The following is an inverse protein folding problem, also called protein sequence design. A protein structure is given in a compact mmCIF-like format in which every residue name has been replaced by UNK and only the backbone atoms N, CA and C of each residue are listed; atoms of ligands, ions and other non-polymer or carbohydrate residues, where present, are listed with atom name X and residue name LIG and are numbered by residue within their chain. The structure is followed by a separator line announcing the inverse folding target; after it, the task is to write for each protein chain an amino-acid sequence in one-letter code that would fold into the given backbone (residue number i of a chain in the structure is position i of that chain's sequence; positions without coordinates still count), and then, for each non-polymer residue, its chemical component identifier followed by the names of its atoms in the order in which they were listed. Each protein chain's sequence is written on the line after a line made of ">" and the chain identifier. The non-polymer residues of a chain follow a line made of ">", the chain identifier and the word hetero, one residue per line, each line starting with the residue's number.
data_IF_301501704418
#
_entry.id   IF_301501704418
#
_cell.length_a   1.000
_cell.length_b   1.000
_cell.length_c   1.000
_cell.angle_alpha   90.00
_cell.angle_beta   90.00
_cell.angle_gamma   90.00
#
_symmetry.space_group_name_H-M   'P 1'
#
loop_
_entity.id
_entity.type
_entity.pdbx_description
1 polymer ?
#
# COMPACT_ATOMS: atom_id res chain seq x y z
N UNK A 1 -26.76 -3.56 -18.04
CA UNK A 1 -26.45 -2.39 -18.73
C UNK A 1 -25.88 -1.05 -18.42
N UNK A 2 -26.67 -0.12 -16.99
CA UNK A 2 -25.88 1.17 -16.39
C UNK A 2 -25.29 0.86 -15.68
N UNK A 3 -24.87 -0.56 -14.75
CA UNK A 3 -23.81 -0.32 -13.93
C UNK A 3 -22.52 -0.55 -14.64
N UNK A 4 -22.74 -0.87 -15.74
CA UNK A 4 -20.92 -1.34 -16.52
C UNK A 4 -21.12 0.00 -17.38
N UNK A 5 -21.72 0.73 -18.14
CA UNK A 5 -21.33 1.97 -18.73
C UNK A 5 -21.11 2.78 -17.39
N UNK A 6 -21.12 2.91 -15.99
CA UNK A 6 -20.61 3.82 -14.86
C UNK A 6 -19.18 3.53 -14.40
N UNK A 7 -18.88 1.67 -14.24
CA UNK A 7 -17.48 1.29 -14.09
C UNK A 7 -16.61 1.79 -15.36
N UNK A 8 -17.24 1.69 -16.82
CA UNK A 8 -16.28 1.89 -17.58
C UNK A 8 -15.88 3.52 -17.44
N UNK A 9 -16.65 4.79 -16.89
CA UNK A 9 -16.59 5.80 -16.80
C UNK A 9 -15.63 5.93 -16.10
N UNK A 10 -15.71 5.57 -14.57
CA UNK A 10 -14.79 5.22 -13.57
C UNK A 10 -13.15 4.90 -14.12
N UNK A 11 -13.26 3.89 -14.80
CA UNK A 11 -11.41 3.61 -14.86
C UNK A 11 -11.58 4.36 -16.04
N UNK A 12 -11.78 5.17 -17.31
CA UNK A 12 -11.51 6.30 -17.93
C UNK A 12 -11.31 7.18 -17.22
N UNK A 13 -11.99 7.36 -16.26
CA UNK A 13 -11.42 9.30 -15.60
C UNK A 13 -9.91 8.70 -14.71
N UNK A 14 -10.02 7.81 -13.97
CA UNK A 14 -8.86 7.25 -13.78
C UNK A 14 -7.42 6.98 -14.87
N UNK A 15 -7.87 7.03 -15.95
CA UNK A 15 -6.47 6.49 -17.20
C UNK A 15 -6.21 7.72 -17.45
N UNK A 16 -6.91 9.07 -17.23
CA UNK A 16 -6.61 10.21 -17.83
C UNK A 16 -4.80 10.86 -17.22
N UNK A 17 -4.22 11.41 -18.04
CA UNK A 17 -3.09 12.32 -17.75
C UNK A 17 -3.10 13.27 -16.72
N UNK A 18 -4.97 14.36 -16.68
CA UNK A 18 -4.76 15.75 -16.04
C UNK A 18 -4.91 15.16 -14.36
N UNK A 19 -5.26 16.88 -14.17
CA UNK A 19 -5.12 16.59 -12.75
C UNK A 19 -6.36 16.31 -11.51
N UNK A 20 -7.45 16.23 -12.50
CA UNK A 20 -8.38 15.37 -11.91
C UNK A 20 -8.05 13.81 -11.51
N UNK A 21 -7.78 13.16 -12.81
CA UNK A 21 -7.31 11.85 -12.46
C UNK A 21 -6.41 12.16 -11.03
N UNK A 22 -5.35 12.94 -11.37
CA UNK A 22 -4.12 12.52 -9.90
C UNK A 22 -4.82 12.57 -8.45
N UNK A 23 -5.73 13.62 -8.21
CA UNK A 23 -6.62 13.74 -7.34
C UNK A 23 -7.74 12.11 -7.04
N UNK A 24 -8.39 12.03 -8.16
CA UNK A 24 -9.03 10.84 -7.99
C UNK A 24 -8.45 9.97 -7.70
N UNK A 25 -7.01 9.40 -8.41
CA UNK A 25 -6.19 8.42 -7.81
C UNK A 25 -5.60 8.13 -6.41
N UNK A 26 -4.97 9.83 -6.19
CA UNK A 26 -4.58 9.51 -4.47
C UNK A 26 -5.74 9.21 -3.66
N UNK A 27 -6.87 10.15 -3.81
CA UNK A 27 -8.02 10.08 -3.11
C UNK A 27 -8.87 8.87 -3.00
N UNK A 28 -8.83 7.94 -3.82
CA UNK A 28 -9.48 6.51 -3.70
C UNK A 28 -8.42 6.44 -3.15
N UNK A 29 -7.07 6.14 -3.15
CA UNK A 29 -6.03 5.50 -2.56
C UNK A 29 -5.97 5.56 -1.12
N UNK A 30 -5.77 6.69 -0.97
CA UNK A 30 -5.84 7.55 0.61
C UNK A 30 -7.37 7.42 1.67
N UNK A 31 -8.61 7.26 1.01
CA UNK A 31 -9.81 6.71 1.12
C UNK A 31 -9.84 5.54 1.76
N UNK A 32 -9.40 4.63 0.69
CA UNK A 32 -9.81 3.35 1.45
C UNK A 32 -8.15 2.84 2.44
N UNK A 33 -7.33 3.38 2.11
CA UNK A 33 -6.31 3.21 3.20
C UNK A 33 -7.24 3.41 4.65
N UNK A 34 -7.54 4.76 5.01
CA UNK A 34 -8.06 4.85 5.65
C UNK A 34 -9.33 4.09 6.44
N UNK A 35 -9.83 3.82 5.40
CA UNK A 35 -11.19 2.52 5.83
C UNK A 35 -10.67 1.50 5.89
N UNK A 36 -9.35 1.06 5.93
CA UNK A 36 -9.00 -0.28 5.98
C UNK A 36 -7.94 -0.26 7.55
N UNK A 37 -7.80 1.07 7.03
CA UNK A 37 -6.47 1.15 9.18
C UNK A 37 -7.71 1.72 10.04
N UNK A 38 -8.89 2.25 9.94
CA UNK A 38 -10.10 2.66 10.64
C UNK A 38 -10.50 1.62 11.46
N UNK A 39 -11.00 0.61 10.48
CA UNK A 39 -11.55 -1.29 10.10
C UNK A 39 -10.45 -1.97 10.96
N UNK A 40 -9.38 -1.59 10.97
CA UNK A 40 -8.33 -2.73 11.65
C UNK A 40 -7.98 -2.29 12.97
N UNK A 41 -7.88 -0.39 13.59
CA UNK A 41 -8.09 -0.46 14.87
C UNK A 41 -9.11 -0.74 15.51
N UNK A 42 -10.15 -0.65 14.88
CA UNK A 42 -11.87 -0.93 15.62
C UNK A 42 -11.59 -2.62 15.97
N UNK A 43 -11.44 -3.19 14.62
CA UNK A 43 -11.20 -4.78 15.34
C UNK A 43 -10.33 -5.03 16.40
N UNK A 44 -9.33 -4.29 16.24
CA UNK A 44 -7.99 -4.90 17.58
C UNK A 44 -8.03 -3.81 18.77
N UNK A 45 -9.45 -3.20 18.89
CA UNK A 45 -9.68 -2.25 20.23
C UNK A 45 -10.08 -3.59 21.27
N UNK A 46 -9.15 -2.97 22.14
CA UNK A 46 -9.19 -3.72 23.57
C UNK A 46 -8.32 -5.49 23.58
N UNK A 47 -7.58 -5.61 22.08
CA UNK A 47 -6.54 -6.47 22.21
C UNK A 47 -5.22 -5.78 22.75
N UNK A 48 -4.86 -6.33 23.51
CA UNK A 48 -3.72 -6.11 24.24
C UNK A 48 -2.13 -7.41 23.34
N UNK A 49 -0.72 -6.20 23.03
CA UNK A 49 0.36 -6.78 22.45
C UNK A 49 1.37 -7.23 23.32
N UNK A 50 1.17 -7.93 24.14
CA UNK A 50 2.28 -8.37 25.24
C UNK A 50 3.56 -8.40 24.39
N UNK A 51 3.95 -8.72 23.55
CA UNK A 51 5.25 -8.53 22.70
C UNK A 51 5.94 -7.62 21.66
N UNK A 52 5.21 -6.06 21.94
CA UNK A 52 5.31 -5.60 21.53
C UNK A 52 7.14 -4.79 21.42
N UNK A 53 7.70 -4.56 20.97
CA UNK A 53 9.01 -4.20 21.14
C UNK A 53 8.79 -2.83 21.43
N UNK A 54 9.60 -2.24 22.17
CA UNK A 54 9.97 -0.39 22.89
C UNK A 54 9.84 0.85 21.71
N UNK A 55 10.41 0.22 20.38
CA UNK A 55 10.42 1.19 19.49
C UNK A 55 9.25 1.25 18.32
N UNK A 56 8.47 0.14 18.40
CA UNK A 56 7.09 0.35 17.66
C UNK A 56 6.42 1.25 17.74
N UNK A 57 5.66 1.84 16.49
CA UNK A 57 5.52 3.61 16.85
C UNK A 57 3.94 2.50 17.77
N UNK A 58 3.21 3.66 18.15
CA UNK A 58 1.85 3.57 18.21
C UNK A 58 0.87 3.38 17.21
N UNK A 59 -0.08 2.69 17.04
CA UNK A 59 -0.90 2.12 16.28
C UNK A 59 -1.79 3.18 15.46
N UNK A 60 -2.30 4.52 15.88
CA UNK A 60 -2.03 5.82 14.89
C UNK A 60 -1.31 6.33 14.42
N UNK A 61 -0.16 6.40 14.90
CA UNK A 61 1.20 6.72 14.13
C UNK A 61 1.30 5.50 12.95
N UNK A 62 1.17 4.72 12.83
CA UNK A 62 1.63 3.55 11.98
C UNK A 62 0.12 3.53 10.90
N UNK A 63 -0.95 4.14 11.44
CA UNK A 63 -2.33 4.39 10.05
C UNK A 63 -1.43 5.41 9.62
N UNK A 64 -1.18 6.84 10.14
CA UNK A 64 -0.55 8.10 9.17
C UNK A 64 -0.20 7.54 8.26
N UNK A 65 1.30 6.82 8.69
CA UNK A 65 2.27 6.30 7.59
C UNK A 65 1.69 5.65 6.80
N UNK A 66 0.87 4.86 6.68
CA UNK A 66 -0.03 4.44 5.80
C UNK A 66 -0.87 5.15 5.07
N UNK A 67 -1.55 6.20 5.59
CA UNK A 67 -1.73 7.21 4.68
C UNK A 67 -1.16 7.91 3.61
N UNK A 68 -0.10 8.62 4.20
CA UNK A 68 1.01 8.73 3.09
C UNK A 68 1.26 7.74 2.66
N UNK A 69 1.87 6.57 2.51
CA UNK A 69 2.28 5.94 1.31
C UNK A 69 1.20 5.33 0.46
N UNK A 70 -0.36 5.47 0.93
CA UNK A 70 -1.29 5.34 -0.25
C UNK A 70 -1.56 6.62 -0.97
N UNK A 71 -0.94 7.58 -0.24
CA UNK A 71 -1.19 9.08 -1.32
C UNK A 71 0.19 8.95 -2.82
N UNK A 72 0.92 8.41 -2.15
CA UNK A 72 2.65 7.84 -2.82
C UNK A 72 1.95 7.31 -3.77
N UNK A 73 1.79 5.96 -3.12
CA UNK A 73 1.17 4.78 -4.45
C UNK A 73 -0.07 5.41 -5.33
N UNK A 74 -0.78 5.87 -5.40
CA UNK A 74 -2.00 6.77 -6.17
C UNK A 74 -1.33 7.56 -6.81
N UNK A 75 -0.30 8.60 -6.21
CA UNK A 75 0.36 9.39 -7.23
C UNK A 75 1.51 8.74 -8.27
N UNK A 76 1.68 7.45 -7.80
CA UNK A 76 2.75 6.48 -8.13
C UNK A 76 1.53 5.90 -9.70
N UNK A 77 0.99 5.42 -9.42
CA UNK A 77 -0.39 5.18 -10.54
C UNK A 77 -0.82 5.99 -11.56
N UNK A 78 -1.14 6.89 -10.93
CA UNK A 78 -1.49 8.31 -11.95
C UNK A 78 -0.17 8.84 -12.71
N UNK A 79 0.90 8.80 -12.66
CA UNK A 79 2.00 9.77 -13.15
C UNK A 79 2.44 8.14 -14.53
N UNK A 80 2.18 7.25 -14.60
CA UNK A 80 2.20 6.19 -15.15
C UNK A 80 1.17 6.88 -16.96
N UNK A 81 -0.32 7.31 -16.18
CA UNK A 81 -1.27 7.78 -17.29
C UNK A 81 -0.32 8.47 -18.37
N UNK A 82 0.81 9.36 -18.31
CA UNK A 82 1.36 10.31 -19.08
C UNK A 82 1.98 9.42 -19.77
N UNK A 83 2.42 8.36 -19.88
CA UNK A 83 3.34 6.98 -20.86
C UNK A 83 2.38 6.64 -22.02
N UNK A 84 2.67 6.84 -23.00
CA UNK A 84 2.34 5.31 -24.28
C UNK A 84 2.82 4.67 -24.24
N UNK A 85 4.15 4.20 -23.69
CA UNK A 85 4.87 3.42 -24.22
C UNK A 85 4.52 1.67 -24.21
N UNK A 86 4.84 0.58 -24.75
CA UNK A 86 4.24 -0.46 -24.38
C UNK A 86 5.26 -0.96 -22.98
N UNK A 87 3.80 -1.34 -22.40
CA UNK A 87 3.97 -2.22 -20.84
C UNK A 87 3.96 -1.39 -19.96
N UNK A 88 3.76 -0.45 -20.42
CA UNK A 88 3.19 0.65 -18.89
C UNK A 88 1.47 0.17 -18.39
N UNK A 89 1.11 -0.37 -19.30
CA UNK A 89 -0.37 -0.60 -18.64
C UNK A 89 0.25 -2.08 -17.62
N UNK A 90 1.25 -2.85 -17.80
CA UNK A 90 2.06 -3.68 -16.73
C UNK A 90 1.87 -2.99 -15.12
N UNK A 91 3.17 -2.03 -15.73
CA UNK A 91 3.45 -0.99 -14.52
C UNK A 91 2.59 -0.72 -13.85
N UNK A 92 1.26 -0.04 -14.50
CA UNK A 92 -0.09 0.64 -14.02
C UNK A 92 -0.97 -0.59 -12.70
N UNK A 93 -1.02 -1.75 -13.46
CA UNK A 93 -1.72 -2.90 -12.56
C UNK A 93 -0.53 -3.25 -12.01
N UNK A 94 0.31 -3.29 -11.78
CA UNK A 94 1.44 -3.75 -10.65
C UNK A 94 1.49 -2.48 -9.48
N UNK A 95 1.38 -1.58 -9.98
CA UNK A 95 0.97 -0.82 -8.55
C UNK A 95 -0.35 -0.51 -8.04
N UNK A 96 -1.40 -1.07 -8.86
CA UNK A 96 -2.23 -1.29 -8.50
C UNK A 96 -2.78 -2.70 -7.62
N UNK A 97 -2.15 -3.21 -7.87
CA UNK A 97 -2.06 -5.10 -7.28
C UNK A 97 -1.16 -4.85 -6.14
N UNK A 98 -0.18 -3.79 -5.99
CA UNK A 98 0.00 -3.63 -4.70
C UNK A 98 -0.50 -2.63 -3.60
N UNK A 99 -1.21 -1.74 -4.17
CA UNK A 99 -2.24 -0.73 -3.13
C UNK A 99 -3.02 -2.05 -2.19
N UNK A 100 -4.03 -2.77 -3.56
CA UNK A 100 -4.39 -3.84 -2.68
C UNK A 100 -3.81 -4.71 -1.77
N UNK A 101 -2.95 -5.25 -1.81
CA UNK A 101 -2.11 -5.98 -1.11
C UNK A 101 -1.53 -4.94 -0.11
N UNK A 102 -1.28 -3.87 0.17
CA UNK A 102 -0.89 -2.82 0.96
C UNK A 102 -2.83 -3.30 1.89
N UNK A 103 -3.63 -2.68 1.21
CA UNK A 103 -5.03 -2.27 2.11
C UNK A 103 -5.20 -3.24 2.94
N UNK A 104 -4.93 -4.95 2.80
CA UNK A 104 -5.16 -5.87 3.79
C UNK A 104 -3.76 -5.86 4.54
N UNK A 105 -2.53 -4.97 4.91
CA UNK A 105 -1.71 -5.06 5.48
C UNK A 105 -2.26 -4.81 7.17
N UNK A 106 -3.32 -3.67 7.84
CA UNK A 106 -3.78 -3.57 8.85
C UNK A 106 -4.09 -4.75 9.83
N UNK A 107 -4.99 -6.16 8.52
CA UNK A 107 -5.44 -6.67 9.31
C UNK A 107 -4.30 -7.90 9.54
N UNK A 108 -4.06 -8.32 8.89
CA UNK A 108 -2.61 -9.08 9.39
C UNK A 108 -1.78 -8.84 10.28
N UNK A 109 -1.61 -7.28 10.84
CA UNK A 109 -0.87 -6.54 11.77
C UNK A 109 -1.45 -7.19 13.70
N UNK A 110 -2.93 -7.12 13.25
CA UNK A 110 -3.47 -7.69 14.60
C UNK A 110 -3.19 -8.31 15.69
N UNK A 111 -3.09 -7.96 16.67
CA UNK A 111 -2.44 -8.63 17.82
C UNK A 111 -3.03 -10.30 17.72
N UNK A 112 -4.60 -10.73 17.21
CA UNK A 112 -4.61 -12.10 16.96
C UNK A 112 -4.31 -12.85 16.28
N UNK A 113 -3.35 -11.82 15.28
CA UNK A 113 -3.20 -13.02 14.06
C UNK A 113 -1.18 -13.22 14.41
N UNK A 114 -1.06 -14.48 14.50
CA UNK A 114 0.31 -15.27 14.38
C UNK A 114 1.31 -14.41 13.75
N UNK A 115 2.35 -14.34 14.68
CA UNK A 115 3.32 -13.01 14.28
C UNK A 115 4.11 -14.08 12.91
N UNK A 116 4.14 -15.39 12.81
CA UNK A 116 4.94 -16.15 11.62
C UNK A 116 4.14 -15.41 10.64
N UNK A 117 2.69 -15.84 10.81
CA UNK A 117 1.69 -15.03 9.38
C UNK A 117 2.02 -13.75 9.08
N UNK A 118 1.85 -12.75 9.82
CA UNK A 118 2.24 -11.65 9.59
C UNK A 118 3.51 -11.13 9.30
N UNK A 119 4.72 -12.09 9.67
CA UNK A 119 5.63 -11.73 9.43
C UNK A 119 5.87 -12.40 7.59
N UNK A 120 5.39 -13.46 7.26
CA UNK A 120 5.42 -13.99 6.19
C UNK A 120 4.48 -12.91 4.79
N UNK A 121 3.42 -12.77 5.41
CA UNK A 121 2.38 -11.57 4.64
C UNK A 121 3.26 -10.22 4.60
N UNK A 122 4.38 -9.78 5.58
CA UNK A 122 4.81 -8.40 5.16
C UNK A 122 6.25 -8.83 4.38
N UNK A 123 6.71 -9.96 4.20
CA UNK A 123 7.88 -10.32 3.53
C UNK A 123 7.32 -10.35 2.05
N UNK A 124 5.99 -11.26 1.72
CA UNK A 124 5.85 -11.55 0.09
C UNK A 124 5.20 -9.69 -0.20
N UNK A 125 4.75 -9.00 0.85
CA UNK A 125 4.22 -7.21 0.65
C UNK A 125 5.36 -6.89 -0.04
N UNK A 126 6.84 -7.17 0.68
CA UNK A 126 7.74 -6.40 0.38
C UNK A 126 8.55 -6.84 -1.28
N UNK A 127 8.50 -8.32 -1.27
CA UNK A 127 8.95 -8.68 -2.80
C UNK A 127 8.47 -8.29 -3.55
N UNK A 128 6.82 -8.20 -3.40
CA UNK A 128 5.75 -7.42 -4.14
C UNK A 128 6.31 -5.79 -4.70
N UNK A 129 6.76 -5.23 -3.53
CA UNK A 129 6.87 -3.92 -3.73
C UNK A 129 8.12 -3.64 -4.68
N UNK A 130 9.54 -4.70 -4.38
CA UNK A 130 10.50 -4.29 -5.00
C UNK A 130 10.30 -4.71 -6.53
N UNK A 131 9.39 -6.00 -6.57
CA UNK A 131 9.15 -6.30 -7.87
C UNK A 131 8.38 -4.70 -8.44
N UNK A 132 7.59 -4.84 -7.93
CA UNK A 132 7.09 -3.15 -8.68
C UNK A 132 7.76 -1.93 -9.19
N UNK A 133 9.08 -2.07 -7.99
CA UNK A 133 9.58 -1.00 -8.42
C UNK A 133 10.59 -1.17 -9.84
N UNK A 134 11.10 -2.45 -9.73
CA UNK A 134 12.10 -2.83 -10.73
C UNK A 134 11.32 -2.61 -12.19
N UNK A 135 9.70 -3.17 -12.23
CA UNK A 135 9.21 -2.92 -13.10
C UNK A 135 8.61 -1.24 -13.93
N UNK A 136 8.44 -0.51 -13.01
CA UNK A 136 8.22 0.74 -12.53
C UNK A 136 9.00 1.49 -13.20
N UNK A 137 10.09 1.22 -12.79
CA UNK A 137 11.79 2.27 -12.96
C UNK A 137 11.87 2.02 -14.64
N UNK A 138 11.69 0.91 -14.83
CA UNK A 138 11.87 1.34 -16.79
C UNK A 138 10.84 2.07 -17.63
N UNK A 139 9.92 2.35 -16.63
CA UNK A 139 9.08 3.36 -17.32
C UNK A 139 8.81 4.96 -17.12
N UNK A 140 9.19 5.02 -15.84
CA UNK A 140 9.54 6.05 -14.83
C UNK A 140 10.46 6.15 -13.50
N UNK A 141 11.48 6.45 -13.61
CA UNK A 141 12.09 6.82 -12.33
C UNK A 141 11.43 7.38 -11.75
N UNK A 142 10.73 8.61 -11.52
CA UNK A 142 10.32 9.34 -10.07
C UNK A 142 9.09 8.61 -10.14
N UNK A 143 7.83 8.28 -10.93
CA UNK A 143 6.75 6.65 -10.33
C UNK A 143 7.48 5.64 -9.67
N UNK A 144 8.43 4.94 -9.88
CA UNK A 144 9.06 4.01 -9.45
C UNK A 144 10.14 4.81 -7.92
N UNK A 145 10.37 6.29 -7.83
CA UNK A 145 10.74 6.58 -6.33
C UNK A 145 9.33 6.88 -5.48
N UNK A 146 8.54 7.27 -5.83
CA UNK A 146 7.33 7.39 -5.01
C UNK A 146 6.75 5.75 -4.04
N UNK A 147 7.24 4.83 -4.56
CA UNK A 147 6.86 3.36 -4.34
C UNK A 147 7.91 2.74 -3.11
N UNK A 148 9.53 3.45 -2.99
CA UNK A 148 10.43 3.30 -2.88
C UNK A 148 10.54 3.67 -1.53
N UNK A 149 9.99 4.65 -0.09
CA UNK A 149 9.28 4.83 1.14
C UNK A 149 8.30 3.11 1.37
N UNK A 150 7.66 3.11 0.75
CA UNK A 150 7.34 1.96 0.71
C UNK A 150 7.62 0.48 1.58
N UNK A 151 8.77 0.13 0.66
CA UNK A 151 9.95 -0.49 1.08
C UNK A 151 10.68 -0.86 2.91
N UNK A 152 10.89 0.69 2.71
CA UNK A 152 11.60 1.00 3.98
C UNK A 152 10.62 0.71 5.10
N UNK A 153 9.61 1.43 5.37
CA UNK A 153 8.35 1.03 6.27
C UNK A 153 8.26 -0.69 6.20
N UNK A 154 7.96 -1.94 5.50
CA UNK A 154 7.85 -2.55 5.69
C UNK A 154 9.48 -3.36 5.55
N UNK A 155 10.75 -2.44 5.91
CA UNK A 155 11.95 -3.63 5.97
C UNK A 155 12.15 -3.29 7.82
N UNK A 156 11.08 -2.14 8.09
CA UNK A 156 11.12 -1.34 9.33
C UNK A 156 9.98 -2.39 10.61
N UNK A 157 9.09 -2.80 9.78
CA UNK A 157 7.79 -3.36 9.89
C UNK A 157 8.24 -5.05 10.42
N UNK A 158 9.17 -5.60 9.72
CA UNK A 158 10.05 -6.53 9.71
C UNK A 158 11.02 -6.63 10.85
N UNK A 159 11.72 -5.32 10.95
CA UNK A 159 12.62 -5.22 12.43
C UNK A 159 11.60 -5.21 13.39
N UNK A 160 10.76 -4.86 13.64
CA UNK A 160 9.40 -4.82 14.68
C UNK A 160 8.69 -6.23 14.63
N UNK A 161 8.69 -7.50 13.71
CA UNK A 161 7.57 -8.74 13.70
C UNK A 161 8.99 -9.06 14.44
N UNK A 162 10.17 -9.16 13.73
CA UNK A 162 11.58 -10.23 14.14
C UNK A 162 11.95 -9.73 15.80
N UNK A 163 11.96 -8.58 16.72
CA UNK A 163 11.85 -8.15 17.61
C UNK A 163 10.73 -8.70 18.16
N UNK A 164 9.20 -8.58 18.09
CA UNK A 164 8.42 -9.29 19.03
C UNK A 164 8.29 -10.98 18.92
N UNK A 165 9.03 -11.53 18.09
CA UNK A 165 9.32 -13.06 18.05
C UNK A 165 10.37 -13.28 19.29
N UNK A 166 11.51 -12.66 19.11
CA UNK A 166 12.42 -12.64 20.11
C UNK A 166 13.85 -13.02 19.46
N UNK A 167 13.79 -12.60 17.55
CA UNK A 167 14.76 -13.14 16.80
C UNK A 167 16.01 -11.76 17.01
N UNK A 168 15.56 -10.80 17.49
CA UNK A 168 16.57 -9.54 17.77
C UNK A 168 16.40 -8.71 19.16
#
# INVERSE_FOLDING_TARGET
>A
MKIMSTLLRWVEALNQDDIQARWLNIGLAVSLGLLANVLALWCGRGMESDSAPWFAPPAWIAALVWLFLFALLGASRWMLNSYTIIGVATARTMVTLLIACCLLWPFYSLPVVDLGIALAANIITTALAIATIVIVRRRSVEAASLVMPLVVWLAFATIVALAAIGRL
#
